data_IF_132685798498
#
_entry.id   IF_132685798498
#
_cell.length_a   1.000
_cell.length_b   1.000
_cell.length_c   1.000
_cell.angle_alpha   90.00
_cell.angle_beta   90.00
_cell.angle_gamma   90.00
#
_symmetry.space_group_name_H-M   'P 1'
#
loop_
_entity.id
_entity.type
_entity.pdbx_description
1 polymer ?
#
# COMPACT_ATOMS: atom_id res chain seq x y z
N UNK A 1 -4.45 -13.15 77.45
CA UNK A 1 -5.43 -14.08 76.01
C UNK A 1 -5.26 -12.94 75.16
N UNK A 2 -4.82 -13.13 74.14
CA UNK A 2 -4.58 -12.79 72.54
C UNK A 2 -5.73 -12.01 72.02
N UNK A 3 -5.54 -11.19 71.80
CA UNK A 3 -6.68 -10.82 70.72
C UNK A 3 -5.84 -10.24 69.57
N UNK A 4 -6.03 -10.88 67.73
CA UNK A 4 -5.40 -10.60 67.16
C UNK A 4 -5.63 -9.39 66.24
N UNK A 5 -4.50 -8.57 65.56
CA UNK A 5 -4.72 -7.60 64.52
C UNK A 5 -4.99 -8.83 63.30
N UNK A 6 -5.80 -8.25 62.86
CA UNK A 6 -6.16 -8.27 61.45
C UNK A 6 -6.13 -7.76 60.30
N UNK A 7 -4.70 -7.83 59.87
CA UNK A 7 -4.31 -6.75 58.90
C UNK A 7 -4.98 -7.40 57.44
N UNK A 8 -5.63 -7.06 56.71
CA UNK A 8 -6.39 -7.41 55.29
C UNK A 8 -5.15 -6.72 54.43
N UNK A 9 -4.76 -7.14 53.63
CA UNK A 9 -3.69 -7.30 52.13
C UNK A 9 -4.75 -6.73 51.21
N UNK A 10 -4.96 -5.68 50.70
CA UNK A 10 -5.89 -5.71 49.66
C UNK A 10 -4.50 -6.48 48.51
N UNK A 11 -4.80 -7.53 47.54
CA UNK A 11 -4.09 -8.01 46.67
C UNK A 11 -5.00 -7.23 45.42
N UNK A 12 -4.00 -6.31 44.97
CA UNK A 12 -4.34 -5.42 43.82
C UNK A 12 -4.10 -6.11 42.88
N UNK A 13 -4.82 -7.85 42.41
CA UNK A 13 -3.81 -7.95 40.75
C UNK A 13 -4.22 -6.64 39.65
N UNK A 14 -3.16 -6.13 39.29
CA UNK A 14 -3.31 -5.75 38.28
C UNK A 14 -3.03 -6.56 37.31
N UNK A 15 -4.26 -6.86 35.92
CA UNK A 15 -4.24 -7.29 34.85
C UNK A 15 -3.53 -6.72 33.56
N UNK A 16 -1.93 -6.72 34.21
CA UNK A 16 -1.22 -6.23 32.56
C UNK A 16 -2.00 -7.13 31.47
N UNK A 17 -2.84 -6.70 30.32
CA UNK A 17 -3.34 -7.23 29.17
C UNK A 17 -1.74 -6.76 28.49
N UNK A 18 -1.09 -7.96 28.24
CA UNK A 18 -0.28 -7.74 27.57
C UNK A 18 -0.98 -7.87 26.02
N UNK A 19 -1.49 -7.04 25.26
CA UNK A 19 -1.94 -6.76 24.10
C UNK A 19 -0.61 -6.88 23.22
N UNK A 20 0.00 -7.92 22.89
CA UNK A 20 1.24 -8.15 21.59
C UNK A 20 0.21 -7.56 20.67
N UNK A 21 0.72 -6.33 20.18
CA UNK A 21 0.32 -5.42 18.85
C UNK A 21 0.89 -6.84 17.83
N UNK A 22 0.27 -7.50 17.20
CA UNK A 22 0.65 -8.44 15.63
C UNK A 22 1.07 -7.17 15.07
N UNK A 23 2.52 -6.62 14.62
CA UNK A 23 2.78 -5.63 13.60
C UNK A 23 2.46 -6.55 12.20
N UNK A 24 1.88 -6.07 11.92
CA UNK A 24 1.04 -6.62 10.31
C UNK A 24 2.49 -6.80 9.33
N UNK A 25 2.83 -7.70 9.51
CA UNK A 25 3.13 -8.11 8.56
C UNK A 25 3.40 -7.53 6.81
N UNK A 26 4.50 -6.73 6.58
CA UNK A 26 4.60 -5.77 5.92
C UNK A 26 4.29 -6.63 4.47
N UNK A 27 3.72 -5.76 3.29
CA UNK A 27 3.68 -6.64 2.12
C UNK A 27 4.56 -6.18 0.96
N UNK A 28 5.11 -7.35 0.30
CA UNK A 28 6.23 -7.49 -0.66
C UNK A 28 5.71 -7.62 -1.84
N UNK A 29 5.94 -7.70 -3.03
CA UNK A 29 5.61 -7.75 -3.96
C UNK A 29 6.52 -7.81 -5.57
N UNK A 30 6.58 -8.65 -6.18
CA UNK A 30 7.31 -8.20 -7.50
C UNK A 30 6.70 -8.55 -8.58
N UNK A 31 6.11 -7.27 -9.44
CA UNK A 31 5.22 -7.32 -10.44
C UNK A 31 5.45 -7.11 -11.82
N UNK A 32 5.36 -7.73 -12.96
CA UNK A 32 6.03 -7.17 -14.10
C UNK A 32 4.25 -7.26 -15.29
N UNK A 33 5.05 -6.17 -15.66
CA UNK A 33 3.76 -5.77 -16.73
C UNK A 33 4.39 -5.82 -18.25
N UNK A 34 3.11 -6.06 -19.07
CA UNK A 34 3.50 -5.70 -20.59
C UNK A 34 3.02 -4.94 -21.37
N UNK A 35 3.14 -4.66 -22.10
CA UNK A 35 2.93 -3.97 -23.35
C UNK A 35 3.16 -2.05 -22.81
N UNK A 36 3.23 -1.40 -24.05
CA UNK A 36 4.00 -0.27 -24.94
C UNK A 36 4.21 0.70 -23.57
N UNK A 37 3.30 0.93 -23.14
CA UNK A 37 3.33 1.92 -21.94
C UNK A 37 3.28 1.51 -20.71
N UNK A 38 3.50 -0.12 -20.47
CA UNK A 38 3.58 -0.86 -19.22
C UNK A 38 4.83 -1.94 -19.04
N UNK A 39 5.40 -2.08 -20.24
CA UNK A 39 6.70 -3.02 -20.36
C UNK A 39 7.88 -2.41 -18.94
N UNK A 40 7.44 -3.50 -17.91
CA UNK A 40 8.85 -2.84 -16.81
C UNK A 40 8.17 -3.44 -15.49
N UNK A 41 8.61 -2.65 -14.51
CA UNK A 41 8.76 -3.59 -13.10
C UNK A 41 7.93 -3.05 -11.89
N UNK A 42 7.40 -3.68 -10.94
CA UNK A 42 7.26 -3.18 -9.64
C UNK A 42 7.56 -3.64 -8.80
N UNK A 43 8.39 -3.19 -7.84
CA UNK A 43 9.06 -4.29 -6.48
C UNK A 43 8.47 -3.01 -5.33
N UNK A 44 7.57 -3.84 -4.45
CA UNK A 44 7.17 -3.65 -3.42
C UNK A 44 8.17 -4.28 -2.19
N UNK A 45 9.18 -3.64 -1.81
CA UNK A 45 9.75 -4.34 -0.40
C UNK A 45 9.28 -3.43 0.80
N UNK A 46 9.56 -4.27 1.89
CA UNK A 46 9.65 -4.07 3.22
C UNK A 46 9.41 -2.49 3.76
N UNK A 47 10.48 -1.28 3.13
CA UNK A 47 10.32 -0.13 3.39
C UNK A 47 10.45 0.65 2.03
N UNK A 48 10.54 0.25 1.03
CA UNK A 48 10.88 1.12 -0.19
C UNK A 48 10.04 0.16 -1.65
N UNK A 49 9.10 1.36 -2.14
CA UNK A 49 9.05 1.03 -3.99
C UNK A 49 9.53 1.13 -4.54
N UNK A 50 9.18 0.92 -5.98
CA UNK A 50 10.29 0.86 -7.11
C UNK A 50 9.62 0.71 -8.45
N UNK A 51 9.34 1.41 -9.40
CA UNK A 51 8.96 1.22 -10.20
C UNK A 51 9.30 1.88 -11.91
N UNK A 52 9.75 0.99 -12.52
CA UNK A 52 10.09 1.17 -13.42
C UNK A 52 9.02 1.10 -14.80
N UNK A 53 8.56 1.79 -16.06
CA UNK A 53 7.65 1.59 -17.20
C UNK A 53 8.36 2.85 -18.06
N UNK A 54 7.99 2.80 -19.79
CA UNK A 54 9.16 3.27 -20.70
C UNK A 54 9.40 5.14 -20.60
N UNK A 55 8.10 5.23 -19.67
CA UNK A 55 7.91 6.76 -19.56
C UNK A 55 7.63 7.34 -18.36
N UNK A 56 8.14 6.48 -17.59
CA UNK A 56 8.20 6.76 -15.96
C UNK A 56 9.16 6.08 -14.97
N UNK A 57 10.21 6.51 -14.79
CA UNK A 57 11.62 6.12 -13.46
C UNK A 57 11.43 5.92 -12.61
N UNK A 58 10.83 5.24 -11.39
CA UNK A 58 10.05 5.81 -9.88
C UNK A 58 11.64 4.91 -9.42
N UNK A 59 12.65 5.45 -8.91
CA UNK A 59 14.11 5.10 -8.23
C UNK A 59 12.95 4.10 -6.85
N UNK A 60 13.97 3.47 -6.20
CA UNK A 60 14.04 2.79 -5.06
C UNK A 60 13.47 4.08 -4.05
N UNK A 61 12.26 4.32 -3.41
CA UNK A 61 11.67 5.68 -2.27
C UNK A 61 11.29 4.56 -1.18
N UNK A 62 11.20 5.54 -0.19
CA UNK A 62 10.89 5.29 0.98
C UNK A 62 9.09 5.83 0.60
N UNK A 63 8.04 5.15 1.55
CA UNK A 63 6.79 5.37 1.20
C UNK A 63 5.80 5.11 2.41
N UNK A 64 4.86 5.80 2.15
CA UNK A 64 3.42 5.85 3.65
C UNK A 64 2.38 5.03 2.90
N UNK A 65 2.25 4.18 3.76
CA UNK A 65 0.64 3.22 3.51
C UNK A 65 -0.43 4.31 3.27
N UNK A 66 -1.20 4.65 2.72
CA UNK A 66 -2.52 5.59 2.60
C UNK A 66 -3.52 3.99 2.64
N UNK A 67 -3.89 2.91 1.68
CA UNK A 67 -4.62 2.55 2.31
C UNK A 67 -4.40 1.06 2.14
N UNK A 68 -4.69 0.22 2.64
CA UNK A 68 -4.40 -1.71 3.02
C UNK A 68 -5.24 -2.40 3.19
N UNK A 69 -6.19 -2.88 1.68
CA UNK A 69 -6.88 -4.05 2.39
C UNK A 69 -6.78 -5.38 1.72
N UNK A 70 -6.48 -6.46 2.34
CA UNK A 70 -6.23 -7.71 1.84
C UNK A 70 -7.33 -8.91 2.31
N UNK A 71 -8.08 -8.41 2.20
CA UNK A 71 -9.62 -9.38 2.16
C UNK A 71 -9.84 -10.45 1.17
N UNK A 72 -10.08 -11.94 1.66
CA UNK A 72 -10.52 -12.43 0.36
C UNK A 72 -10.57 -12.05 -1.05
N UNK A 73 -11.70 -11.47 -1.12
CA UNK A 73 -12.48 -10.81 -2.11
C UNK A 73 -11.76 -9.72 -2.61
N UNK A 74 -10.94 -8.79 -1.87
CA UNK A 74 -10.51 -7.42 -2.54
C UNK A 74 -9.16 -7.41 -1.97
N UNK A 75 -7.87 -7.02 -2.56
CA UNK A 75 -6.74 -7.20 -2.39
C UNK A 75 -6.05 -5.58 -3.15
N UNK A 76 -6.06 -4.99 -2.38
CA UNK A 76 -5.51 -3.37 -2.33
C UNK A 76 -4.51 -2.97 -1.91
N UNK A 77 -3.44 -2.09 -2.18
CA UNK A 77 -2.60 -1.31 -1.37
C UNK A 77 -2.04 0.29 -2.43
N UNK A 78 -2.41 1.17 -1.74
CA UNK A 78 -1.81 2.42 -1.70
C UNK A 78 -0.67 2.73 -0.99
N UNK A 79 0.49 3.09 -2.29
CA UNK A 79 1.60 3.96 -1.39
C UNK A 79 2.31 5.31 -1.85
N UNK A 80 2.16 6.31 -0.93
CA UNK A 80 2.57 7.24 -0.82
C UNK A 80 3.62 7.43 -1.36
N UNK A 81 4.73 7.84 -2.36
CA UNK A 81 6.25 8.06 -2.20
C UNK A 81 6.54 9.55 -1.33
N UNK A 82 7.79 8.95 0.01
CA UNK A 82 8.01 10.24 0.42
C UNK A 82 8.78 11.31 -0.15
N UNK A 83 9.98 10.53 -1.39
CA UNK A 83 10.59 11.43 -2.25
C UNK A 83 10.48 10.86 -3.84
N UNK A 84 9.99 11.72 -4.80
CA UNK A 84 10.44 11.07 -6.12
C UNK A 84 11.92 11.61 -6.54
N UNK A 85 11.68 10.70 -7.62
CA UNK A 85 13.00 10.75 -8.65
C UNK A 85 12.87 11.68 -9.53
N UNK A 86 13.44 12.52 -10.40
CA UNK A 86 13.60 13.13 -11.08
C UNK A 86 12.48 12.94 -12.42
N UNK A 87 12.64 11.56 -13.02
CA UNK A 87 11.90 10.85 -13.80
C UNK A 87 11.00 10.08 -13.25
N UNK A 88 10.77 10.21 -12.18
CA UNK A 88 9.07 9.61 -11.21
C UNK A 88 7.74 10.61 -11.90
N UNK A 89 7.20 10.45 -12.74
CA UNK A 89 6.06 10.36 -12.74
C UNK A 89 4.66 10.69 -11.88
N UNK A 90 4.67 9.62 -10.93
CA UNK A 90 4.01 9.56 -10.02
C UNK A 90 4.34 9.43 -8.34
N UNK A 91 3.49 10.14 -7.52
CA UNK A 91 3.63 10.52 -6.09
C UNK A 91 2.80 9.34 -5.31
N UNK A 92 1.79 8.48 -6.30
CA UNK A 92 1.05 7.82 -5.19
C UNK A 92 0.94 6.17 -6.27
N UNK A 93 1.54 5.47 -6.15
CA UNK A 93 1.44 3.72 -6.54
C UNK A 93 0.29 3.37 -5.62
N UNK A 94 -0.24 2.68 -6.77
CA UNK A 94 -1.83 1.69 -6.21
C UNK A 94 -1.63 0.42 -6.50
N UNK A 95 -1.56 -0.70 -6.10
CA UNK A 95 -1.62 -1.73 -6.37
C UNK A 95 -3.44 -2.63 -6.15
N UNK A 96 -3.84 -3.30 -7.40
CA UNK A 96 -5.11 -3.69 -7.02
C UNK A 96 -5.24 -5.36 -7.51
N UNK A 97 -5.89 -6.11 -7.15
CA UNK A 97 -5.53 -7.69 -7.62
C UNK A 97 -7.01 -7.57 -8.59
N UNK A 98 -7.24 -7.65 -9.67
CA UNK A 98 -7.80 -7.99 -10.80
C UNK A 98 -8.66 -9.49 -10.51
N UNK A 99 -8.90 -10.20 -9.49
CA UNK A 99 -9.81 -11.27 -9.58
C UNK A 99 -10.82 -12.02 -9.99
N UNK A 100 -11.35 -10.58 -11.35
CA UNK A 100 -12.25 -11.66 -12.01
C UNK A 100 -11.97 -11.52 -13.55
N UNK A 101 -10.15 -11.50 -13.53
CA UNK A 101 -9.17 -11.39 -14.80
C UNK A 101 -8.96 -13.07 -14.36
N UNK A 102 -8.10 -13.33 -13.16
CA UNK A 102 -7.48 -13.90 -12.56
C UNK A 102 -7.07 -14.16 -11.68
N UNK A 103 -6.61 -15.77 -10.28
CA UNK A 103 -5.97 -14.86 -9.15
C UNK A 103 -4.75 -14.49 -9.43
N UNK A 104 -4.00 -14.43 -10.40
CA UNK A 104 -2.60 -14.07 -10.56
C UNK A 104 -2.79 -12.45 -11.25
N UNK A 105 -3.85 -11.99 -11.94
CA UNK A 105 -3.85 -10.79 -12.27
C UNK A 105 -3.98 -9.34 -11.17
N UNK A 106 -3.00 -8.56 -11.52
CA UNK A 106 -3.03 -7.57 -10.71
C UNK A 106 -2.75 -5.69 -11.74
N UNK A 107 -3.15 -4.87 -11.51
CA UNK A 107 -3.36 -3.90 -12.22
C UNK A 107 -2.76 -2.52 -11.20
N UNK A 108 -1.56 -2.46 -11.71
CA UNK A 108 -0.99 -0.82 -10.75
C UNK A 108 -1.50 0.34 -11.49
N UNK A 109 -1.70 0.95 -10.90
CA UNK A 109 -1.85 2.50 -11.34
C UNK A 109 -1.00 3.76 -10.10
N UNK A 110 -0.81 4.24 -10.88
CA UNK A 110 0.52 5.36 -11.01
C UNK A 110 -0.47 6.65 -11.03
N UNK A 111 -0.07 7.71 -9.64
CA UNK A 111 -0.89 8.79 -9.68
C UNK A 111 0.03 9.88 -9.77
N UNK A 112 -0.27 11.24 -10.31
CA UNK A 112 1.00 12.32 -10.46
C UNK A 112 1.06 13.46 -9.31
N UNK A 113 -0.50 12.59 -8.42
CA UNK A 113 -0.39 14.03 -7.20
C UNK A 113 -1.90 12.53 -6.16
N UNK A 114 -1.15 13.29 -4.16
CA UNK A 114 -2.62 12.64 -3.93
C UNK A 114 -3.64 13.07 -3.77
N UNK A 115 -4.28 14.31 -4.46
CA UNK A 115 -5.11 14.66 -4.91
C UNK A 115 -6.01 13.90 -6.11
N UNK A 116 -5.05 13.45 -6.70
CA UNK A 116 -5.44 12.67 -8.03
C UNK A 116 -5.91 11.15 -7.78
N UNK A 117 -4.97 10.87 -6.47
CA UNK A 117 -5.45 9.43 -6.09
C UNK A 117 -6.71 9.54 -5.18
N UNK A 118 -6.78 10.64 -4.08
CA UNK A 118 -7.92 10.80 -3.54
C UNK A 118 -9.47 11.14 -4.05
N UNK A 119 -9.35 11.81 -5.23
CA UNK A 119 -10.29 12.05 -6.06
C UNK A 119 -10.67 11.46 -7.10
N UNK A 120 -10.16 9.85 -7.85
CA UNK A 120 -9.97 9.24 -8.58
C UNK A 120 -11.43 8.40 -8.68
N UNK A 121 -12.49 8.41 -7.74
CA UNK A 121 -13.87 8.26 -7.57
C UNK A 121 -14.76 9.29 -8.28
N UNK A 122 -14.19 10.36 -8.03
CA UNK A 122 -15.09 11.58 -8.68
C UNK A 122 -15.23 11.66 -9.80
N UNK A 123 -16.45 11.81 -10.88
CA UNK A 123 -16.66 12.43 -11.85
C UNK A 123 -16.24 13.22 -12.83
N UNK A 124 -15.25 12.56 -13.87
CA UNK A 124 -14.02 13.13 -15.12
C UNK A 124 -12.95 13.65 -14.32
N UNK A 125 -12.50 12.78 -13.31
CA UNK A 125 -10.97 12.73 -13.08
C UNK A 125 -10.57 11.41 -13.49
N UNK A 126 -11.36 10.34 -13.35
CA UNK A 126 -10.04 9.13 -13.84
C UNK A 126 -10.02 9.32 -15.33
N UNK A 127 -10.57 9.68 -16.12
CA UNK A 127 -10.39 9.88 -17.80
C UNK A 127 -10.13 11.31 -18.07
N UNK A 128 -9.48 12.01 -16.99
CA UNK A 128 -9.32 13.92 -17.30
C UNK A 128 -7.69 13.76 -18.48
N UNK A 129 -8.15 14.69 -19.83
CA UNK A 129 -7.11 15.18 -20.10
C UNK A 129 -6.33 15.68 -19.23
N UNK A 130 -6.38 16.52 -18.46
CA UNK A 130 -5.63 17.49 -17.60
C UNK A 130 -4.37 16.57 -17.40
N UNK A 131 -2.87 17.35 -17.38
CA UNK A 131 -1.69 16.71 -17.03
C UNK A 131 -1.58 16.23 -15.88
N UNK A 132 -2.03 16.81 -14.71
CA UNK A 132 -1.95 16.47 -13.44
C UNK A 132 -2.84 15.46 -12.45
N UNK A 133 -3.78 14.77 -13.86
CA UNK A 133 -5.14 14.25 -13.86
C UNK A 133 -4.42 12.60 -14.66
N UNK A 134 -3.60 12.48 -15.39
CA UNK A 134 -3.56 11.67 -16.21
C UNK A 134 -2.45 10.47 -15.04
N UNK A 135 -3.51 9.43 -15.05
CA UNK A 135 -3.19 8.19 -14.53
C UNK A 135 -2.14 7.49 -15.40
N UNK A 136 -1.44 6.21 -14.76
CA UNK A 136 -1.12 5.20 -15.72
C UNK A 136 -1.39 3.51 -14.99
N UNK A 137 -2.13 3.42 -16.25
CA UNK A 137 -2.96 2.29 -15.57
C UNK A 137 -2.13 1.01 -15.67
N UNK A 138 -1.39 -0.42 -15.69
CA UNK A 138 -0.85 -1.07 -16.28
C UNK A 138 -1.24 -2.69 -15.87
N UNK A 139 -2.14 -3.53 -16.76
CA UNK A 139 -2.11 -4.37 -16.16
C UNK A 139 -0.57 -5.44 -15.98
N UNK A 140 -0.88 -6.23 -14.89
CA UNK A 140 0.41 -6.57 -14.13
C UNK A 140 0.42 -8.04 -14.22
N UNK A 141 1.57 -8.99 -13.99
CA UNK A 141 1.30 -10.50 -13.02
C UNK A 141 1.93 -10.00 -12.15
N UNK A 142 1.87 -10.70 -10.77
CA UNK A 142 2.79 -10.86 -9.79
C UNK A 142 3.37 -12.43 -9.44
N UNK A 143 4.33 -11.67 -9.45
CA UNK A 143 5.83 -13.28 -9.90
C UNK A 143 6.02 -13.73 -8.60
N UNK A 144 6.12 -12.89 -7.22
CA UNK A 144 6.20 -14.04 -6.40
C UNK A 144 5.53 -15.40 -6.00
#
# INVERSE_FOLDING_TARGET
>A
MRALRVAVPFLALGLASSAALAADKPFTGYFVGNGRACTGNLYIRTKTVEWHTPFSVCKPAGYEVLEKDFTETHKRLALRLKTRSKHCGHAVIEVEQAAQVSPYAWNITGYPSLEAFQKRELPGWKHSALDERMTLSCPTVLMD
#
